data_IF_943551574831
#
_entry.id   IF_943551574831
#
_cell.length_a   1.000
_cell.length_b   1.000
_cell.length_c   1.000
_cell.angle_alpha   90.00
_cell.angle_beta   90.00
_cell.angle_gamma   90.00
#
_symmetry.space_group_name_H-M   'P 1'
#
loop_
_entity.id
_entity.type
_entity.pdbx_description
1 polymer ?
#
# COMPACT_ATOMS: atom_id res chain seq x y z
N UNK A 1 17.21 25.25 -41.75
CA UNK A 1 16.06 24.97 -40.78
C UNK A 1 16.15 24.74 -39.82
N UNK A 2 15.57 26.05 -39.13
CA UNK A 2 15.20 26.08 -37.62
C UNK A 2 14.40 25.12 -36.95
N UNK A 3 14.26 24.92 -35.88
CA UNK A 3 13.01 23.93 -35.12
C UNK A 3 11.81 24.72 -35.24
N UNK A 4 11.77 26.39 -35.45
CA UNK A 4 10.22 26.70 -35.68
C UNK A 4 10.02 26.53 -37.40
N UNK A 5 10.83 26.38 -38.08
CA UNK A 5 10.67 26.21 -39.33
C UNK A 5 9.95 24.59 -39.52
N UNK A 6 10.62 23.70 -38.71
CA UNK A 6 10.10 22.61 -38.73
C UNK A 6 8.65 22.51 -37.91
N UNK A 7 8.41 22.87 -37.31
CA UNK A 7 7.33 23.23 -36.11
C UNK A 7 6.00 23.68 -36.87
N UNK A 8 6.29 24.77 -38.06
CA UNK A 8 5.32 25.24 -39.42
C UNK A 8 5.51 24.08 -40.12
N UNK A 9 6.07 23.42 -40.81
CA UNK A 9 6.35 22.75 -41.96
C UNK A 9 5.50 21.82 -41.39
N UNK A 10 5.55 20.85 -40.41
CA UNK A 10 4.77 19.90 -40.06
C UNK A 10 3.06 20.41 -39.32
N UNK A 11 2.82 21.42 -38.67
CA UNK A 11 1.80 21.73 -38.56
C UNK A 11 0.85 21.58 -39.97
N UNK A 12 1.83 22.67 -41.08
CA UNK A 12 0.51 22.55 -42.10
C UNK A 12 0.33 21.20 -42.95
N UNK A 13 2.13 20.53 -43.06
CA UNK A 13 1.51 18.94 -43.28
C UNK A 13 0.16 18.38 -42.72
N UNK A 14 -0.20 18.34 -41.30
CA UNK A 14 -0.84 17.62 -40.88
C UNK A 14 -2.19 18.35 -41.23
N UNK A 15 -2.15 19.57 -41.43
CA UNK A 15 -3.23 20.12 -41.97
C UNK A 15 -3.57 19.36 -43.23
N UNK A 16 -3.02 19.79 -44.41
CA UNK A 16 -3.31 19.17 -45.31
C UNK A 16 -3.40 17.81 -45.53
N UNK A 17 -2.94 16.89 -44.68
CA UNK A 17 -3.51 15.28 -44.10
C UNK A 17 -4.92 15.47 -43.88
N UNK A 18 -4.92 16.10 -42.79
CA UNK A 18 -6.48 16.31 -42.29
C UNK A 18 -7.42 16.55 -43.18
N UNK A 19 -6.93 17.33 -44.06
CA UNK A 19 -7.88 18.12 -45.21
C UNK A 19 -8.27 16.87 -46.29
N UNK A 20 -6.75 15.64 -46.74
CA UNK A 20 -6.89 14.71 -47.21
C UNK A 20 -7.95 13.57 -46.78
N UNK A 21 -7.59 13.23 -45.65
CA UNK A 21 -8.76 12.36 -44.55
C UNK A 21 -10.05 12.69 -44.74
N UNK A 22 -10.10 13.81 -44.49
CA UNK A 22 -11.58 14.23 -44.64
C UNK A 22 -12.25 14.38 -45.79
N UNK A 23 -11.82 14.28 -46.52
CA UNK A 23 -12.09 14.13 -48.07
C UNK A 23 -11.82 12.47 -48.77
N UNK A 24 -10.78 11.82 -47.91
CA UNK A 24 -10.95 10.37 -48.22
C UNK A 24 -12.29 9.64 -47.33
N UNK A 25 -12.40 8.54 -47.82
CA UNK A 25 -13.20 7.75 -46.58
C UNK A 25 -12.60 7.21 -45.67
N UNK A 26 -11.80 7.59 -45.36
CA UNK A 26 -10.76 6.94 -43.99
C UNK A 26 -11.11 6.89 -42.44
N UNK A 27 -12.27 8.20 -42.67
CA UNK A 27 -12.64 8.37 -41.05
C UNK A 27 -14.61 7.61 -41.96
N UNK A 28 -14.78 6.76 -42.52
CA UNK A 28 -15.90 6.23 -42.47
C UNK A 28 -16.61 5.19 -41.47
N UNK A 29 -17.21 4.65 -41.28
CA UNK A 29 -17.89 3.84 -39.96
C UNK A 29 -17.26 2.23 -40.50
N UNK A 30 -16.89 2.00 -39.99
CA UNK A 30 -16.18 0.29 -40.35
C UNK A 30 -17.08 -0.29 -39.72
N UNK A 31 -18.15 -1.79 -40.31
CA UNK A 31 -19.25 -2.30 -39.67
C UNK A 31 -18.69 -3.78 -39.61
N UNK A 32 -19.89 -4.63 -38.70
CA UNK A 32 -19.14 -5.85 -38.49
C UNK A 32 -17.47 -6.51 -38.25
N UNK A 33 -17.55 -5.22 -37.05
CA UNK A 33 -16.04 -5.89 -36.30
C UNK A 33 -16.82 -6.50 -35.22
N UNK A 34 -16.01 -7.30 -35.25
CA UNK A 34 -15.54 -8.27 -34.11
C UNK A 34 -14.44 -8.21 -32.67
N UNK A 35 -15.15 -7.59 -31.23
CA UNK A 35 -14.36 -7.05 -30.01
C UNK A 35 -14.30 -8.42 -29.67
N UNK A 36 -12.78 -8.51 -28.29
CA UNK A 36 -12.78 -9.42 -27.82
C UNK A 36 -11.62 -8.99 -26.50
N UNK A 37 -12.40 -9.01 -25.11
CA UNK A 37 -11.35 -8.28 -24.52
C UNK A 37 -10.21 -9.30 -24.05
N UNK A 38 -9.40 -8.71 -24.21
CA UNK A 38 -7.85 -9.43 -23.97
C UNK A 38 -7.34 -9.46 -22.83
N UNK A 39 -7.73 -8.02 -21.99
CA UNK A 39 -7.10 -8.30 -20.55
C UNK A 39 -7.66 -6.37 -19.99
N UNK A 40 -7.84 -6.16 -18.94
CA UNK A 40 -8.03 -5.48 -18.37
C UNK A 40 -7.03 -4.61 -16.60
N UNK A 41 -6.87 -3.85 -17.03
CA UNK A 41 -5.79 -3.15 -15.62
C UNK A 41 -6.68 -2.14 -15.13
N UNK A 42 -7.07 -2.27 -14.12
CA UNK A 42 -8.13 -1.29 -13.08
C UNK A 42 -8.86 -1.00 -13.95
N UNK A 43 -9.39 0.67 -14.21
CA UNK A 43 -10.65 0.82 -15.26
C UNK A 43 -10.07 0.84 -16.83
N UNK A 44 -8.76 0.82 -16.78
CA UNK A 44 -8.36 0.26 -18.61
C UNK A 44 -8.55 -1.01 -19.40
N UNK A 45 -9.18 -1.15 -20.69
CA UNK A 45 -9.44 -2.36 -21.27
C UNK A 45 -8.71 -2.58 -22.45
N UNK A 46 -8.06 -3.62 -22.61
CA UNK A 46 -7.10 -3.88 -23.82
C UNK A 46 -8.64 -4.61 -24.91
N UNK A 47 -8.91 -4.29 -25.62
CA UNK A 47 -9.88 -4.74 -26.63
C UNK A 47 -9.01 -5.38 -28.08
N UNK A 48 -9.07 -6.70 -28.40
CA UNK A 48 -8.67 -6.76 -29.91
C UNK A 48 -10.00 -7.33 -30.61
N UNK A 49 -9.80 -6.36 -31.46
CA UNK A 49 -10.64 -6.25 -32.75
C UNK A 49 -10.64 -6.88 -34.20
N UNK A 50 -11.46 -7.60 -34.56
CA UNK A 50 -11.16 -8.12 -36.06
C UNK A 50 -11.73 -7.28 -37.05
N UNK A 51 -11.12 -6.38 -37.57
CA UNK A 51 -11.77 -5.35 -38.87
C UNK A 51 -11.95 -6.64 -40.00
N UNK A 52 -13.06 -6.18 -41.06
CA UNK A 52 -13.46 -6.45 -42.24
C UNK A 52 -12.09 -6.68 -43.13
N UNK A 53 -12.25 -7.43 -44.59
CA UNK A 53 -10.94 -7.34 -45.15
C UNK A 53 -10.73 -6.19 -45.84
N UNK A 54 -9.86 -5.37 -45.97
CA UNK A 54 -9.62 -4.39 -46.72
C UNK A 54 -9.70 -2.84 -45.85
N UNK A 55 -10.24 -3.09 -44.61
CA UNK A 55 -10.43 -1.91 -43.94
C UNK A 55 -8.80 -2.37 -42.81
N UNK A 56 -7.94 -0.95 -42.75
CA UNK A 56 -7.08 -1.04 -41.67
C UNK A 56 -7.18 0.68 -40.53
N UNK A 57 -6.79 0.21 -39.53
CA UNK A 57 -6.39 2.01 -38.19
C UNK A 57 -5.11 2.00 -37.92
N UNK A 58 -4.98 3.12 -38.08
CA UNK A 58 -3.58 3.40 -37.72
C UNK A 58 -3.45 3.98 -35.97
N UNK A 59 -2.19 3.47 -36.15
CA UNK A 59 -1.75 4.00 -34.26
C UNK A 59 -2.29 5.46 -34.06
N UNK A 60 -2.59 5.24 -32.52
CA UNK A 60 -2.90 6.52 -31.86
C UNK A 60 -4.39 7.56 -32.66
N UNK A 61 -4.93 6.79 -33.08
CA UNK A 61 -6.59 6.72 -33.59
C UNK A 61 -7.15 6.61 -32.85
N UNK A 62 -7.90 8.28 -32.14
CA UNK A 62 -9.26 7.55 -31.46
C UNK A 62 -10.33 7.03 -32.55
N UNK A 63 -11.05 6.34 -31.65
CA UNK A 63 -12.27 5.66 -32.09
C UNK A 63 -13.62 5.74 -30.91
N UNK A 64 -14.56 5.85 -31.89
CA UNK A 64 -15.85 5.24 -30.98
C UNK A 64 -16.32 3.55 -31.61
N UNK A 65 -16.25 3.38 -30.58
CA UNK A 65 -17.12 1.63 -30.75
C UNK A 65 -18.61 2.09 -30.61
N UNK A 66 -19.51 1.33 -31.17
CA UNK A 66 -21.26 1.46 -31.41
C UNK A 66 -21.29 -0.16 -31.30
N UNK A 67 -21.76 -1.04 -30.02
CA UNK A 67 -22.14 -2.16 -29.92
C UNK A 67 -23.55 -2.14 -30.45
N UNK A 68 -23.97 -3.15 -31.17
CA UNK A 68 -25.42 -3.44 -31.91
C UNK A 68 -26.25 -3.25 -30.74
N UNK A 69 -26.16 -3.49 -29.70
CA UNK A 69 -27.26 -3.69 -28.63
C UNK A 69 -28.19 -2.32 -27.98
N UNK A 70 -28.07 -1.28 -28.76
CA UNK A 70 -28.36 -0.57 -27.81
C UNK A 70 -27.32 0.55 -27.02
N UNK A 71 -26.07 -0.45 -26.27
CA UNK A 71 -25.58 -0.13 -25.57
C UNK A 71 -24.48 1.05 -25.81
N UNK A 72 -24.28 1.83 -24.87
CA UNK A 72 -23.85 3.56 -24.99
C UNK A 72 -22.27 3.25 -26.22
N UNK A 73 -22.33 3.87 -27.06
CA UNK A 73 -21.05 3.87 -27.57
C UNK A 73 -19.55 4.29 -26.48
N UNK A 74 -18.63 3.49 -27.04
CA UNK A 74 -17.21 3.56 -26.08
C UNK A 74 -16.29 4.63 -26.78
N UNK A 75 -15.53 5.28 -26.15
CA UNK A 75 -14.47 6.01 -26.89
C UNK A 75 -13.28 4.81 -26.59
N UNK A 76 -12.42 4.87 -27.38
CA UNK A 76 -10.92 4.58 -26.84
C UNK A 76 -9.51 4.79 -28.35
N UNK A 77 -8.93 4.08 -28.15
CA UNK A 77 -7.42 4.63 -28.85
C UNK A 77 -6.89 3.38 -29.33
N UNK A 78 -6.34 3.40 -30.55
CA UNK A 78 -5.72 2.58 -31.08
C UNK A 78 -4.63 2.32 -30.42
N UNK A 79 -4.26 0.67 -30.27
CA UNK A 79 -2.43 1.25 -29.53
C UNK A 79 -1.57 0.42 -30.36
N UNK A 80 -2.39 -0.20 -31.70
CA UNK A 80 -1.30 -1.34 -32.47
C UNK A 80 -1.87 -2.05 -33.19
N UNK A 81 -1.52 -2.53 -34.21
CA UNK A 81 -2.29 -4.15 -35.11
C UNK A 81 -0.93 -4.19 -35.90
N UNK A 82 -1.77 -5.58 -36.86
CA UNK A 82 -0.77 -6.67 -37.28
C UNK A 82 -2.79 -6.64 -38.35
N UNK A 83 -2.20 -6.77 -40.01
CA UNK A 83 -2.99 -7.46 -40.81
C UNK A 83 -4.60 -6.23 -40.76
N UNK A 84 -5.61 -7.46 -40.56
CA UNK A 84 -7.01 -6.94 -39.84
C UNK A 84 -7.47 -7.13 -38.66
N UNK A 85 -6.07 -7.01 -37.71
CA UNK A 85 -6.26 -7.60 -36.07
C UNK A 85 -5.47 -6.12 -35.45
N UNK A 86 -6.26 -5.36 -34.68
CA UNK A 86 -6.27 -4.58 -33.83
C UNK A 86 -6.16 -4.08 -32.69
N UNK A 87 -5.68 -3.77 -31.42
CA UNK A 87 -5.11 -3.49 -30.10
C UNK A 87 -5.86 -2.04 -29.94
N UNK A 88 -7.40 -1.89 -29.23
CA UNK A 88 -7.72 -0.83 -28.99
C UNK A 88 -7.50 -0.82 -27.42
N UNK A 89 -7.21 0.27 -26.48
CA UNK A 89 -7.07 0.43 -25.25
C UNK A 89 -8.88 2.10 -24.87
N UNK A 90 -9.76 1.45 -23.42
CA UNK A 90 -10.74 1.91 -23.56
C UNK A 90 -10.90 1.80 -22.05
N UNK A 91 -11.39 2.91 -21.63
CA UNK A 91 -11.39 3.63 -20.40
C UNK A 91 -12.88 2.56 -20.05
N UNK A 92 -13.74 2.50 -20.31
CA UNK A 92 -15.16 1.45 -20.23
C UNK A 92 -15.49 0.45 -20.57
N UNK A 93 -15.79 -0.38 -20.31
CA UNK A 93 -16.19 -2.04 -20.12
C UNK A 93 -17.07 -2.05 -21.55
N UNK A 94 -16.91 -2.32 -22.49
CA UNK A 94 -18.05 -2.95 -23.10
C UNK A 94 -18.77 -4.03 -23.04
N UNK A 95 -17.89 -5.06 -22.31
CA UNK A 95 -18.43 -6.42 -22.22
C UNK A 95 -17.10 -7.75 -22.48
N UNK A 96 -17.33 -9.20 -22.27
CA UNK A 96 -16.14 -10.10 -22.63
C UNK A 96 -15.58 -9.99 -24.31
N UNK A 97 -16.94 -10.04 -25.10
CA UNK A 97 -16.94 -10.06 -26.29
C UNK A 97 -18.10 -8.91 -26.86
N UNK A 98 -17.99 -8.54 -27.96
CA UNK A 98 -18.76 -7.71 -29.06
C UNK A 98 -18.61 -8.40 -30.00
N UNK A 99 -20.12 -8.88 -30.65
CA UNK A 99 -20.10 -9.28 -32.13
C UNK A 99 -20.49 -8.12 -32.85
N UNK A 100 -20.27 -8.03 -34.62
CA UNK A 100 -21.33 -7.16 -35.30
C UNK A 100 -21.02 -5.56 -34.59
N UNK A 101 -19.91 -5.26 -33.79
CA UNK A 101 -19.64 -3.60 -33.39
C UNK A 101 -19.44 -2.61 -34.86
N UNK A 102 -19.98 -1.58 -34.33
CA UNK A 102 -19.54 -0.57 -35.84
C UNK A 102 -18.29 0.78 -35.19
N UNK A 103 -17.28 0.70 -35.50
CA UNK A 103 -15.95 1.31 -35.14
C UNK A 103 -16.36 2.39 -36.40
N UNK A 104 -16.28 3.24 -35.53
CA UNK A 104 -16.30 5.31 -36.37
C UNK A 104 -14.73 5.57 -35.92
N UNK A 105 -13.89 5.47 -36.79
CA UNK A 105 -12.60 6.19 -36.70
C UNK A 105 -12.71 8.03 -36.77
N UNK A 106 -12.18 8.61 -36.04
CA UNK A 106 -11.85 10.02 -35.82
C UNK A 106 -10.29 10.57 -35.94
N UNK A 107 -9.68 10.21 -37.22
CA UNK A 107 -8.37 10.55 -37.51
C UNK A 107 -8.38 11.81 -38.23
N UNK A 108 -8.89 12.37 -39.00
CA UNK A 108 -9.41 13.92 -38.65
C UNK A 108 -8.81 14.86 -37.88
N UNK A 109 -10.33 14.67 -36.68
CA UNK A 109 -10.24 15.26 -35.25
C UNK A 109 -8.87 15.32 -34.74
N UNK A 110 -8.36 14.22 -34.81
CA UNK A 110 -6.65 14.12 -34.27
C UNK A 110 -5.97 14.46 -34.86
N UNK A 111 -5.82 14.58 -36.27
CA UNK A 111 -4.72 15.45 -37.28
C UNK A 111 -5.13 17.15 -36.74
N UNK A 112 -6.32 17.71 -36.54
CA UNK A 112 -6.59 18.78 -36.46
C UNK A 112 -6.30 19.45 -35.37
N UNK A 113 -6.15 18.26 -33.79
CA UNK A 113 -6.04 18.78 -32.66
C UNK A 113 -4.17 18.92 -32.52
N UNK A 114 -4.14 17.95 -33.49
CA UNK A 114 -2.11 17.94 -33.39
C UNK A 114 -1.97 19.40 -33.94
N UNK A 115 -2.48 19.76 -34.99
CA UNK A 115 -1.53 20.68 -35.99
C UNK A 115 -1.90 21.98 -34.80
N UNK A 116 -2.94 22.21 -34.38
CA UNK A 116 -3.58 23.25 -33.83
C UNK A 116 -2.99 22.66 -32.49
N UNK A 117 -2.01 21.89 -31.60
CA UNK A 117 -1.51 22.55 -30.87
C UNK A 117 0.30 22.39 -31.02
N UNK A 118 0.17 22.23 -32.38
CA UNK A 118 1.77 22.68 -33.32
C UNK A 118 1.50 24.28 -33.29
N UNK A 119 0.45 24.62 -33.55
CA UNK A 119 0.20 26.26 -34.19
C UNK A 119 0.33 27.11 -32.62
N UNK A 120 0.00 26.36 -31.73
CA UNK A 120 -0.21 27.21 -30.40
C UNK A 120 0.79 27.23 -29.29
N UNK A 121 1.96 26.29 -29.92
CA UNK A 121 3.09 26.30 -29.47
C UNK A 121 3.95 27.42 -30.24
N UNK A 122 3.93 27.64 -31.41
CA UNK A 122 4.32 28.91 -32.13
C UNK A 122 3.55 30.34 -31.88
N UNK A 123 2.68 30.02 -31.73
CA UNK A 123 1.63 31.31 -31.42
C UNK A 123 2.61 31.65 -29.29
N UNK A 124 2.74 31.23 -28.73
CA UNK A 124 3.70 30.90 -27.28
C UNK A 124 4.87 30.99 -27.14
N UNK A 125 5.80 31.79 -28.10
CA UNK A 125 7.24 31.29 -27.70
C UNK A 125 7.46 31.98 -26.08
N UNK A 126 7.12 32.67 -25.62
CA UNK A 126 7.36 33.55 -24.41
C UNK A 126 7.13 32.36 -23.39
N UNK A 127 5.79 31.57 -23.60
CA UNK A 127 5.88 30.74 -22.38
C UNK A 127 6.28 29.53 -22.27
N UNK A 128 7.56 29.53 -23.04
CA UNK A 128 8.73 28.67 -22.85
C UNK A 128 10.52 28.95 -22.31
N UNK A 129 10.20 30.65 -21.98
CA UNK A 129 11.17 31.98 -21.79
C UNK A 129 10.97 31.54 -20.23
N UNK A 130 12.05 31.82 -19.00
CA UNK A 130 12.40 31.21 -18.21
C UNK A 130 12.00 30.56 -17.36
N UNK A 131 11.66 28.95 -18.35
CA UNK A 131 11.31 28.03 -17.99
C UNK A 131 12.78 26.86 -17.62
N UNK A 132 12.25 25.51 -17.53
CA UNK A 132 13.68 24.84 -17.58
C UNK A 132 14.31 24.13 -19.51
N UNK A 133 13.05 25.03 -20.55
CA UNK A 133 13.14 24.72 -22.19
C UNK A 133 13.44 25.67 -22.38
N UNK A 134 14.17 27.16 -21.78
CA UNK A 134 14.14 27.85 -22.45
C UNK A 134 16.11 27.73 -22.91
N UNK A 135 16.60 26.88 -21.94
CA UNK A 135 17.84 25.93 -22.50
C UNK A 135 17.61 25.37 -23.66
N UNK A 136 16.58 25.05 -24.15
CA UNK A 136 16.53 24.15 -25.39
C UNK A 136 16.40 25.38 -26.63
N UNK A 137 16.03 26.52 -26.41
CA UNK A 137 15.65 27.60 -27.40
C UNK A 137 17.33 28.28 -28.40
N UNK A 138 18.08 27.83 -27.75
CA UNK A 138 19.22 27.87 -29.07
C UNK A 138 19.40 27.14 -29.86
N UNK A 139 19.33 25.88 -29.25
CA UNK A 139 18.84 24.68 -30.05
C UNK A 139 17.89 24.52 -31.27
N UNK A 140 16.76 25.28 -31.00
CA UNK A 140 15.22 25.41 -32.32
C UNK A 140 15.89 26.38 -32.63
N UNK A 141 16.72 27.42 -32.46
CA UNK A 141 17.23 28.70 -33.59
C UNK A 141 18.32 28.51 -34.67
N UNK A 142 19.31 27.41 -34.13
CA UNK A 142 20.64 26.62 -34.91
C UNK A 142 20.00 26.24 -36.47
N UNK A 143 20.68 26.36 -37.17
CA UNK A 143 20.45 26.42 -38.30
C UNK A 143 21.21 24.43 -38.87
N UNK A 144 19.97 23.57 -38.93
CA UNK A 144 20.21 21.86 -39.24
C UNK A 144 21.67 21.40 -39.84
N UNK A 145 22.40 22.39 -40.54
CA UNK A 145 23.41 22.28 -41.50
C UNK A 145 24.89 22.92 -40.44
N UNK A 146 25.08 23.67 -39.51
CA UNK A 146 26.43 23.77 -39.03
C UNK A 146 26.94 22.20 -38.56
N UNK A 147 28.13 22.12 -39.20
CA UNK A 147 28.65 20.87 -39.51
C UNK A 147 29.19 20.19 -38.12
N UNK A 148 29.01 18.57 -38.44
CA UNK A 148 30.08 17.62 -37.45
C UNK A 148 29.95 17.92 -36.13
N UNK A 149 29.23 17.59 -35.12
CA UNK A 149 29.75 17.19 -33.47
C UNK A 149 30.56 16.13 -33.48
N UNK A 150 32.01 16.23 -34.64
CA UNK A 150 32.80 15.59 -34.68
C UNK A 150 33.54 16.58 -33.70
N UNK A 151 33.62 16.14 -32.29
CA UNK A 151 34.79 16.65 -31.54
C UNK A 151 34.32 15.92 -29.84
N UNK A 152 35.33 14.53 -29.89
CA UNK A 152 34.66 13.89 -28.82
C UNK A 152 35.06 14.71 -27.44
N UNK A 153 34.89 14.44 -26.12
CA UNK A 153 34.96 15.05 -24.99
C UNK A 153 34.40 16.09 -24.40
N UNK A 154 33.38 16.42 -24.13
CA UNK A 154 32.54 17.51 -23.77
C UNK A 154 30.81 17.19 -23.84
N UNK A 155 30.20 16.11 -23.20
CA UNK A 155 28.83 16.18 -23.03
C UNK A 155 28.44 17.36 -23.25
N UNK A 156 27.74 18.20 -23.99
CA UNK A 156 26.63 19.07 -23.76
C UNK A 156 25.48 18.39 -22.85
N UNK A 157 25.53 18.59 -21.91
CA UNK A 157 24.36 18.90 -21.00
C UNK A 157 22.39 18.87 -21.10
N UNK A 158 22.52 19.50 -22.61
CA UNK A 158 21.13 19.90 -22.93
C UNK A 158 20.95 18.60 -24.49
N UNK A 159 21.18 18.42 -25.50
CA UNK A 159 21.40 17.80 -26.42
C UNK A 159 22.22 15.96 -26.18
N UNK A 160 21.80 15.21 -26.31
CA UNK A 160 22.76 13.84 -26.47
C UNK A 160 22.25 13.15 -27.82
N UNK A 161 22.78 12.58 -28.51
CA UNK A 161 22.55 11.93 -30.04
C UNK A 161 23.26 10.26 -29.51
N UNK A 162 22.03 9.67 -29.43
CA UNK A 162 22.59 7.68 -29.56
C UNK A 162 22.16 7.75 -31.16
N UNK A 163 23.58 7.54 -31.68
CA UNK A 163 23.26 6.69 -32.77
C UNK A 163 24.14 5.50 -33.23
N UNK A 164 23.57 4.23 -33.83
CA UNK A 164 23.94 3.33 -34.28
C UNK A 164 22.95 2.90 -35.30
N UNK A 165 23.79 1.87 -36.32
CA UNK A 165 23.02 1.05 -36.86
C UNK A 165 22.17 0.10 -36.76
N UNK A 166 22.82 -0.76 -35.30
CA UNK A 166 22.33 -1.79 -35.37
C UNK A 166 20.81 -1.05 -33.91
N UNK A 167 19.77 -1.46 -34.22
CA UNK A 167 18.15 -0.96 -33.10
C UNK A 167 18.52 -1.88 -31.55
N UNK A 168 19.21 -2.93 -31.70
CA UNK A 168 19.38 -3.41 -29.81
C UNK A 168 20.53 -2.50 -29.39
N UNK A 169 21.75 -2.22 -29.79
CA UNK A 169 22.70 -1.53 -29.59
C UNK A 169 22.34 -0.13 -29.35
N UNK A 170 21.25 0.46 -29.87
CA UNK A 170 20.64 1.74 -29.46
C UNK A 170 19.98 1.67 -28.00
N UNK A 171 19.34 0.53 -28.30
CA UNK A 171 18.07 0.43 -27.05
C UNK A 171 19.36 0.20 -25.77
N UNK A 172 20.38 -0.78 -25.80
CA UNK A 172 21.08 -1.18 -24.62
C UNK A 172 21.73 0.47 -24.16
N UNK A 173 22.00 1.45 -25.38
CA UNK A 173 22.94 2.29 -24.72
C UNK A 173 22.03 3.38 -24.11
N UNK A 174 20.72 3.52 -24.93
CA UNK A 174 19.94 3.95 -23.97
C UNK A 174 19.67 3.55 -22.40
N UNK A 175 19.38 2.40 -22.25
CA UNK A 175 18.99 1.54 -21.11
C UNK A 175 20.34 1.75 -20.46
N UNK A 176 21.51 2.17 -20.78
CA UNK A 176 22.48 2.39 -19.87
C UNK A 176 22.50 3.96 -19.06
N UNK A 177 22.42 4.98 -20.53
CA UNK A 177 21.82 6.02 -19.61
C UNK A 177 20.73 6.41 -18.82
N UNK A 178 19.39 5.65 -19.17
CA UNK A 178 18.29 5.25 -18.10
C UNK A 178 18.59 5.07 -16.58
N UNK A 179 19.70 4.24 -16.75
CA UNK A 179 20.26 3.90 -15.33
C UNK A 179 21.13 4.63 -14.77
N UNK A 180 21.95 5.51 -15.80
CA UNK A 180 22.78 6.66 -15.20
C UNK A 180 21.86 7.73 -14.57
N UNK A 181 20.69 8.19 -15.22
CA UNK A 181 19.93 9.33 -15.53
C UNK A 181 19.30 9.07 -13.71
N UNK A 182 18.27 8.24 -13.85
CA UNK A 182 17.76 7.51 -12.62
C UNK A 182 18.69 7.48 -11.27
N UNK A 183 19.88 6.78 -11.36
CA UNK A 183 20.59 6.99 -9.99
C UNK A 183 20.83 8.17 -9.59
N UNK A 184 21.48 9.48 -10.17
CA UNK A 184 21.28 10.80 -10.82
C UNK A 184 19.95 11.53 -10.07
N UNK A 185 19.15 11.02 -9.45
CA UNK A 185 17.74 11.80 -9.47
C UNK A 185 16.87 11.96 -10.53
N UNK A 186 17.05 12.27 -11.52
CA UNK A 186 16.10 12.54 -12.63
C UNK A 186 14.88 11.94 -13.06
N UNK A 187 13.86 12.54 -13.51
CA UNK A 187 12.65 12.17 -13.90
C UNK A 187 12.61 11.80 -15.32
N UNK A 188 12.55 10.89 -15.99
CA UNK A 188 13.09 10.80 -17.32
C UNK A 188 11.11 10.27 -18.20
N UNK A 189 11.21 11.37 -19.30
CA UNK A 189 10.22 11.04 -19.94
C UNK A 189 10.56 10.68 -21.23
N UNK A 190 10.13 9.49 -21.29
CA UNK A 190 10.13 8.62 -22.93
C UNK A 190 9.28 8.77 -23.94
N UNK A 191 9.56 9.02 -25.02
CA UNK A 191 8.86 8.98 -26.31
C UNK A 191 8.94 8.25 -27.16
N UNK A 192 8.33 7.55 -27.82
CA UNK A 192 8.87 6.32 -29.10
C UNK A 192 7.83 6.83 -29.97
N UNK A 193 8.05 6.10 -31.44
CA UNK A 193 7.18 6.17 -32.37
C UNK A 193 5.85 5.81 -32.63
N UNK A 194 5.62 4.51 -31.89
CA UNK A 194 4.60 3.61 -31.56
C UNK A 194 5.34 2.97 -30.07
N UNK A 195 3.63 2.20 -29.80
CA UNK A 195 4.19 1.56 -28.75
C UNK A 195 4.34 0.20 -28.69
N UNK A 196 4.30 -0.44 -29.66
CA UNK A 196 5.44 -1.79 -29.80
C UNK A 196 6.39 -0.91 -29.65
N UNK A 197 7.37 -0.08 -29.70
CA UNK A 197 8.95 0.36 -29.68
C UNK A 197 9.01 0.86 -28.42
N UNK A 198 7.73 1.19 -27.31
CA UNK A 198 7.79 1.93 -26.23
C UNK A 198 7.46 0.64 -25.07
N UNK A 199 7.08 -0.63 -25.76
CA UNK A 199 6.99 -1.72 -25.09
C UNK A 199 8.56 -2.55 -25.09
N UNK A 200 8.96 -1.92 -26.32
CA UNK A 200 10.55 -3.11 -26.30
C UNK A 200 11.56 -2.39 -25.52
N UNK A 201 11.05 -1.28 -25.61
CA UNK A 201 12.58 -0.18 -24.97
C UNK A 201 12.06 -0.15 -23.08
N UNK A 202 10.89 -0.02 -22.62
CA UNK A 202 10.84 -0.18 -21.42
C UNK A 202 11.16 -1.35 -21.06
N UNK A 203 11.09 -2.54 -21.51
CA UNK A 203 11.32 -4.18 -21.46
C UNK A 203 12.86 -3.78 -21.07
N UNK A 204 13.85 -3.74 -21.72
CA UNK A 204 15.52 -3.41 -22.57
C UNK A 204 15.63 -2.41 -20.91
N UNK A 205 14.93 -1.10 -20.60
CA UNK A 205 15.50 -0.53 -19.34
C UNK A 205 14.94 -1.33 -18.24
N UNK A 206 13.80 -1.68 -17.73
CA UNK A 206 13.75 -2.53 -16.75
C UNK A 206 14.39 -4.19 -16.76
N UNK A 207 14.84 -4.59 -17.52
CA UNK A 207 15.56 -5.51 -17.71
C UNK A 207 17.27 -5.17 -16.88
N UNK A 208 17.65 -4.09 -17.99
CA UNK A 208 18.91 -3.66 -17.31
C UNK A 208 19.00 -3.30 -16.01
N UNK A 209 18.11 -2.60 -15.33
CA UNK A 209 17.89 -2.28 -14.23
C UNK A 209 17.60 -3.18 -13.01
N UNK A 210 16.92 -4.31 -13.77
CA UNK A 210 17.07 -5.90 -12.89
C UNK A 210 18.41 -6.26 -12.56
N UNK A 211 19.06 -6.69 -13.72
CA UNK A 211 20.38 -6.74 -13.79
C UNK A 211 21.39 -6.00 -12.61
N UNK A 212 21.14 -4.84 -12.50
CA UNK A 212 21.98 -4.01 -11.65
C UNK A 212 21.37 -4.07 -10.35
N UNK A 213 20.29 -4.53 -9.97
CA UNK A 213 19.86 -4.82 -8.75
C UNK A 213 18.74 -3.60 -8.42
N UNK A 214 18.61 -2.73 -9.35
CA UNK A 214 17.69 -1.86 -9.07
C UNK A 214 15.82 -2.29 -8.91
N UNK A 215 15.06 -1.62 -8.15
CA UNK A 215 13.66 -2.03 -8.57
C UNK A 215 13.03 -1.28 -9.78
N UNK A 216 12.77 -2.27 -10.64
CA UNK A 216 11.93 -1.27 -12.26
C UNK A 216 10.97 -0.69 -11.38
N UNK A 217 10.38 -1.71 -10.91
CA UNK A 217 8.72 -1.17 -10.73
C UNK A 217 8.04 -0.13 -9.90
N UNK A 218 9.30 0.26 -9.32
CA UNK A 218 8.84 1.68 -8.82
C UNK A 218 9.17 2.83 -9.61
N UNK A 219 10.23 2.54 -10.19
CA UNK A 219 11.09 4.10 -11.01
C UNK A 219 10.36 4.03 -12.75
N UNK A 220 9.79 2.68 -13.26
CA UNK A 220 9.19 2.53 -14.85
C UNK A 220 7.61 2.76 -14.77
N UNK A 221 7.17 4.04 -15.46
CA UNK A 221 5.54 3.65 -15.34
C UNK A 221 5.27 4.10 -16.62
N UNK A 222 4.20 3.45 -17.11
CA UNK A 222 3.57 3.95 -18.62
C UNK A 222 2.15 3.82 -18.58
N UNK A 223 1.82 4.73 -19.24
CA UNK A 223 0.36 5.77 -19.35
C UNK A 223 -0.38 4.45 -19.97
N UNK A 224 -0.26 4.28 -21.06
CA UNK A 224 -0.96 3.05 -22.34
C UNK A 224 -0.95 2.23 -21.77
N UNK A 225 -1.67 1.36 -22.19
CA UNK A 225 -1.41 -0.59 -21.95
C UNK A 225 -0.56 -1.22 -22.43
N UNK A 226 0.36 -1.89 -22.49
CA UNK A 226 1.38 -2.85 -22.50
C UNK A 226 0.57 -3.80 -23.30
N UNK A 227 0.88 -3.90 -24.87
CA UNK A 227 0.53 -4.63 -26.15
C UNK A 227 1.34 -5.89 -25.78
N UNK A 228 1.90 -6.35 -25.41
CA UNK A 228 2.95 -7.45 -24.83
C UNK A 228 2.63 -7.51 -23.29
N UNK A 229 2.42 -8.82 -22.48
CA UNK A 229 1.73 -9.15 -21.06
C UNK A 229 3.40 -9.09 -20.81
N UNK A 230 4.70 -9.64 -21.43
CA UNK A 230 6.06 -9.78 -20.96
C UNK A 230 7.09 -9.57 -22.19
N UNK A 231 7.61 -8.69 -21.86
CA UNK A 231 9.11 -8.82 -23.06
C UNK A 231 10.50 -8.86 -22.03
N UNK A 232 11.37 -9.99 -22.53
CA UNK A 232 12.22 -10.92 -22.03
C UNK A 232 12.57 -10.94 -20.36
N UNK A 233 11.22 -11.51 -19.83
CA UNK A 233 11.09 -12.13 -18.73
C UNK A 233 10.56 -10.98 -17.74
N UNK A 234 9.94 -9.46 -18.03
CA UNK A 234 9.73 -8.44 -17.67
C UNK A 234 8.17 -8.60 -17.77
N UNK A 235 7.59 -8.86 -16.72
CA UNK A 235 5.99 -8.34 -16.97
C UNK A 235 5.71 -6.77 -16.92
N UNK A 236 5.35 -6.28 -18.80
CA UNK A 236 5.79 -4.76 -18.74
C UNK A 236 3.82 -4.50 -18.23
N UNK A 237 2.83 -5.49 -18.22
CA UNK A 237 2.00 -4.95 -18.17
C UNK A 237 1.44 -4.58 -16.45
N UNK A 238 2.74 -4.87 -15.81
CA UNK A 238 2.53 -4.70 -14.66
C UNK A 238 3.78 -2.84 -14.25
N UNK A 239 3.74 -2.64 -15.10
CA UNK A 239 4.54 -1.01 -15.40
C UNK A 239 3.44 -0.26 -15.65
N UNK A 240 2.24 -0.28 -16.23
CA UNK A 240 1.15 0.27 -16.50
C UNK A 240 1.05 1.35 -15.12
N UNK A 241 1.11 2.49 -14.96
CA UNK A 241 0.53 3.38 -14.45
C UNK A 241 -1.08 3.11 -13.70
N UNK A 242 -1.57 2.52 -14.34
CA UNK A 242 -3.08 2.38 -14.01
C UNK A 242 -2.74 0.51 -12.98
N UNK A 243 -1.95 -0.43 -13.01
CA UNK A 243 -1.38 -1.38 -12.73
C UNK A 243 -0.39 -0.98 -11.20
N UNK A 244 0.31 -0.05 -11.25
CA UNK A 244 0.35 0.35 -9.87
C UNK A 244 -0.09 1.25 -8.98
N UNK A 245 -0.34 2.07 -9.19
CA UNK A 245 -1.99 3.07 -8.60
C UNK A 245 -2.59 1.91 -8.02
N UNK A 246 -3.25 0.95 -8.48
CA UNK A 246 -4.19 -0.42 -8.34
C UNK A 246 -3.62 -1.02 -7.14
N UNK A 247 -2.93 -1.18 -7.38
CA UNK A 247 -1.07 -2.24 -6.70
C UNK A 247 -1.12 -1.53 -5.70
N UNK A 248 -0.87 -0.31 -5.24
CA UNK A 248 -0.95 0.47 -4.13
C UNK A 248 -2.32 1.06 -3.41
N UNK A 249 -3.08 1.45 -3.75
CA UNK A 249 -4.14 1.59 -3.44
C UNK A 249 -4.80 -0.01 -2.41
N UNK A 250 -4.99 -1.08 -3.27
CA UNK A 250 -5.04 -2.67 -3.06
C UNK A 250 -4.09 -2.49 -1.64
N UNK A 251 -2.65 -2.06 -1.47
CA UNK A 251 -2.01 -2.43 -0.06
C UNK A 251 -2.64 -1.57 1.07
N UNK A 252 -2.62 -0.12 0.39
CA UNK A 252 -3.43 0.92 1.44
C UNK A 252 -4.54 0.19 1.99
N UNK A 253 -5.65 -0.29 1.63
CA UNK A 253 -6.78 -0.55 1.74
C UNK A 253 -6.32 -1.87 2.93
N UNK A 254 -5.50 -2.76 2.20
CA UNK A 254 -5.56 -4.01 3.25
C UNK A 254 -4.78 -3.66 4.66
N UNK A 255 -3.99 -2.61 4.38
CA UNK A 255 -3.22 -2.22 5.60
C UNK A 255 -4.43 -1.60 6.86
N UNK A 256 -5.10 -0.66 5.87
CA UNK A 256 -6.18 -0.37 6.85
C UNK A 256 -7.02 -1.28 7.36
N UNK A 257 -7.78 -2.39 6.59
CA UNK A 257 -8.53 -3.20 7.17
C UNK A 257 -7.75 -3.55 8.19
N UNK A 258 -6.40 -4.04 7.99
CA UNK A 258 -5.90 -4.87 9.17
C UNK A 258 -5.36 -3.66 10.68
N UNK A 259 -5.60 -2.85 10.59
CA UNK A 259 -5.43 -1.69 11.67
C UNK A 259 -6.54 -1.65 11.81
N UNK A 260 -7.95 -1.73 11.50
CA UNK A 260 -9.23 -1.52 12.16
C UNK A 260 -9.60 -3.17 12.69
N UNK A 261 -9.23 -4.43 12.38
CA UNK A 261 -9.19 -5.72 12.78
C UNK A 261 -8.65 -5.54 14.58
N UNK A 262 -6.87 -5.21 14.34
CA UNK A 262 -6.29 -4.72 15.54
C UNK A 262 -7.12 -3.78 16.92
N UNK A 263 -7.73 -2.81 16.16
CA UNK A 263 -8.50 -1.97 17.14
C UNK A 263 -9.92 -2.65 17.70
N UNK A 264 -10.84 -2.84 16.60
CA UNK A 264 -11.68 -4.16 17.24
C UNK A 264 -11.49 -4.85 18.11
N UNK A 265 -10.35 -5.85 17.98
CA UNK A 265 -9.70 -6.80 19.22
C UNK A 265 -9.39 -5.78 20.52
N UNK A 266 -8.70 -4.84 20.30
CA UNK A 266 -8.52 -3.54 21.36
C UNK A 266 -9.72 -3.25 22.06
N UNK A 267 -10.43 -2.99 21.47
CA UNK A 267 -11.67 -2.34 21.84
C UNK A 267 -12.48 -3.55 22.58
N UNK A 268 -12.94 -4.92 22.21
CA UNK A 268 -13.08 -6.23 22.60
C UNK A 268 -12.59 -6.51 24.03
N UNK A 269 -11.33 -6.73 24.10
CA UNK A 269 -10.74 -7.15 25.28
C UNK A 269 -10.32 -6.04 25.97
N UNK A 270 -10.28 -4.36 25.97
CA UNK A 270 -10.68 -3.39 27.12
C UNK A 270 -11.51 -3.75 28.13
N UNK A 271 -12.73 -3.40 27.99
CA UNK A 271 -13.60 -4.42 29.08
C UNK A 271 -13.08 -5.13 29.98
N UNK A 272 -12.72 -6.72 29.06
CA UNK A 272 -12.49 -7.86 29.77
C UNK A 272 -11.37 -7.88 30.73
N UNK A 273 -10.27 -6.64 29.82
CA UNK A 273 -9.42 -6.57 31.05
C UNK A 273 -9.56 -5.67 31.81
N UNK A 274 -10.30 -5.19 32.10
CA UNK A 274 -10.75 -3.76 32.76
C UNK A 274 -11.41 -4.46 34.08
N UNK A 275 -12.13 -5.62 33.65
CA UNK A 275 -12.99 -6.30 34.75
C UNK A 275 -12.55 -7.53 35.17
N UNK A 276 -11.25 -8.07 34.56
CA UNK A 276 -10.11 -8.65 35.39
C UNK A 276 -9.03 -8.00 36.28
N UNK A 277 -8.86 -6.70 35.71
CA UNK A 277 -7.62 -6.45 36.62
C UNK A 277 -8.69 -5.89 38.16
N UNK A 278 -9.87 -5.37 37.67
CA UNK A 278 -10.54 -5.04 39.02
C UNK A 278 -10.89 -6.60 39.85
N UNK A 279 -10.87 -7.99 39.09
CA UNK A 279 -11.07 -8.94 40.08
C UNK A 279 -9.06 -9.41 40.55
N UNK A 280 -8.70 -8.75 39.67
CA UNK A 280 -6.96 -9.50 40.12
C UNK A 280 -6.89 -8.45 41.59
N UNK A 281 -7.33 -6.94 41.74
CA UNK A 281 -7.37 -6.35 43.05
C UNK A 281 -8.19 -6.48 44.23
N UNK A 282 -9.32 -7.16 43.73
CA UNK A 282 -10.15 -8.06 44.60
C UNK A 282 -9.76 -9.34 45.51
N UNK A 283 -8.69 -9.82 44.44
CA UNK A 283 -8.04 -11.12 45.01
C UNK A 283 -6.81 -10.72 45.73
N UNK A 284 -6.15 -9.84 45.48
CA UNK A 284 -5.29 -9.13 46.24
C UNK A 284 -5.50 -8.68 47.78
N UNK A 285 -6.76 -7.69 48.09
CA UNK A 285 -7.18 -7.73 49.10
C UNK A 285 -7.70 -8.82 50.18
N UNK A 286 -7.92 -9.65 49.43
CA UNK A 286 -8.60 -10.85 50.00
C UNK A 286 -7.62 -11.62 50.76
N UNK A 287 -6.14 -11.82 49.86
CA UNK A 287 -4.83 -12.71 49.88
C UNK A 287 -4.73 -11.81 51.43
N UNK A 288 -4.33 -10.33 51.22
CA UNK A 288 -4.06 -9.64 52.65
C UNK A 288 -4.76 -9.67 53.64
N UNK A 289 -6.01 -9.80 53.88
CA UNK A 289 -6.94 -10.27 54.77
C UNK A 289 -6.59 -11.65 55.46
N UNK A 290 -6.76 -12.42 54.48
CA UNK A 290 -5.90 -13.82 55.19
C UNK A 290 -4.97 -13.45 55.68
N UNK A 291 -3.55 -13.24 55.41
CA UNK A 291 -2.46 -12.74 55.71
C UNK A 291 -2.70 -12.07 57.28
N UNK A 292 -3.45 -11.43 57.13
CA UNK A 292 -3.64 -10.57 58.69
C UNK A 292 -4.56 -11.37 59.47
N UNK A 293 -5.30 -12.02 58.90
CA UNK A 293 -6.01 -13.13 60.04
C UNK A 293 -5.22 -14.25 60.64
N UNK A 294 -3.97 -14.97 59.47
CA UNK A 294 -2.92 -15.88 60.09
C UNK A 294 -2.61 -14.87 60.96
N UNK A 295 -1.67 -14.02 60.92
CA UNK A 295 -0.86 -13.14 61.78
C UNK A 295 -1.37 -13.30 63.16
N UNK A 296 -3.01 -12.99 63.28
CA UNK A 296 -3.28 -13.04 64.48
C UNK A 296 -3.81 -13.66 65.08
N UNK A 297 -4.50 -15.10 64.05
CA UNK A 297 -3.98 -16.71 64.82
C UNK A 297 -2.94 -17.09 65.25
N UNK A 298 -1.37 -16.79 64.78
CA UNK A 298 -0.73 -17.12 65.71
C UNK A 298 -0.16 -16.53 66.32
N UNK A 299 -0.67 -14.95 67.11
CA UNK A 299 -0.10 -14.34 67.82
C UNK A 299 -1.13 -14.86 69.10
N UNK A 300 -2.27 -14.97 69.13
CA UNK A 300 -2.94 -15.92 69.83
C UNK A 300 -2.66 -16.87 70.52
N UNK A 301 -2.28 -17.99 69.19
CA UNK A 301 -1.56 -19.40 69.77
C UNK A 301 -0.90 -18.51 70.31
N UNK A 302 -0.06 -17.84 70.51
CA UNK A 302 1.97 -17.75 70.91
C UNK A 302 0.84 -17.43 72.79
N UNK A 303 0.24 -16.51 72.59
CA UNK A 303 -0.54 -15.59 74.01
C UNK A 303 -0.83 -17.24 74.57
N UNK A 304 -1.16 -18.19 74.56
CA UNK A 304 -2.31 -19.42 75.09
C UNK A 304 -0.92 -20.17 75.34
N UNK A 305 0.04 -20.42 73.93
CA UNK A 305 1.16 -20.86 74.99
C UNK A 305 1.98 -20.46 75.64
N UNK A 306 2.18 -19.11 76.15
CA UNK A 306 2.73 -18.62 77.13
C UNK A 306 1.85 -18.51 78.25
N UNK A 307 0.61 -18.56 78.10
CA UNK A 307 -0.48 -18.67 79.71
C UNK A 307 0.06 -20.27 80.06
N UNK A 308 -0.38 -21.09 78.71
CA UNK A 308 -0.09 -22.37 79.65
C UNK A 308 1.27 -22.59 80.42
N UNK A 309 2.20 -22.55 79.93
CA UNK A 309 3.53 -22.55 80.73
C UNK A 309 3.90 -21.91 81.74
N UNK A 310 2.55 -20.32 81.56
CA UNK A 310 3.02 -20.05 83.36
C UNK A 310 2.11 -20.61 83.98
N UNK A 311 0.51 -21.34 83.74
CA UNK A 311 -0.02 -22.34 84.41
C UNK A 311 0.72 -23.47 85.33
N UNK A 312 1.72 -24.22 83.99
CA UNK A 312 2.71 -25.24 84.75
C UNK A 312 3.44 -24.89 85.43
N UNK A 313 4.20 -23.73 85.73
CA UNK A 313 5.03 -23.17 86.35
C UNK A 313 4.84 -22.63 87.83
N UNK A 314 3.30 -21.90 87.61
CA UNK A 314 3.02 -21.18 88.61
C UNK A 314 3.28 -21.69 90.30
N UNK A 315 2.97 -23.12 90.43
CA UNK A 315 3.00 -23.37 91.65
C UNK A 315 4.81 -23.32 92.25
N UNK A 316 5.40 -23.78 91.34
CA UNK A 316 6.99 -23.44 91.53
C UNK A 316 7.70 -22.34 91.30
N UNK A 317 6.69 -21.06 91.28
CA UNK A 317 7.19 -20.08 91.35
C UNK A 317 7.22 -19.31 92.72
N UNK A 318 8.71 -18.47 93.19
CA UNK A 318 9.32 -17.86 94.22
C UNK A 318 7.09 -17.18 94.83
N UNK A 319 7.32 -16.88 96.00
CA UNK A 319 6.23 -16.15 96.73
C UNK A 319 5.95 -14.86 95.86
N UNK A 320 7.12 -13.99 95.99
CA UNK A 320 7.60 -12.61 95.28
C UNK A 320 6.93 -12.76 94.20
N UNK A 321 7.42 -13.65 92.98
CA UNK A 321 7.03 -13.41 91.51
C UNK A 321 5.49 -14.00 91.54
N UNK A 322 4.86 -14.68 92.41
CA UNK A 322 3.15 -15.04 92.30
C UNK A 322 2.82 -13.87 93.26
N UNK A 323 3.08 -13.11 94.19
CA UNK A 323 2.07 -11.94 94.48
C UNK A 323 1.81 -10.80 93.45
N UNK A 324 3.50 -10.68 92.60
CA UNK A 324 3.65 -9.51 91.45
C UNK A 324 2.62 -10.31 90.56
N UNK A 325 2.90 -10.99 90.10
CA UNK A 325 1.64 -11.52 88.54
C UNK A 325 0.00 -11.43 89.54
N UNK A 326 -0.35 -11.86 90.46
CA UNK A 326 -1.84 -11.32 91.20
C UNK A 326 -2.15 -9.80 90.96
N UNK A 327 -1.24 -9.07 91.18
CA UNK A 327 -0.68 -7.50 91.31
C UNK A 327 -1.20 -7.36 89.65
N UNK A 328 -0.94 -7.66 89.14
CA UNK A 328 -1.11 -7.77 87.28
C UNK A 328 -1.96 -8.77 86.76
N UNK A 329 -2.85 -8.97 87.67
CA UNK A 329 -4.45 -9.52 87.12
C UNK A 329 -4.64 -11.00 87.05
N UNK A 330 -3.11 -11.74 87.08
CA UNK A 330 -2.71 -12.98 86.48
C UNK A 330 -3.30 -14.23 87.31
N UNK A 331 -4.08 -14.69 88.31
CA UNK A 331 -4.59 -15.56 88.90
C UNK A 331 -4.60 -16.51 88.40
N UNK A 332 -4.86 -17.71 88.98
CA UNK A 332 -4.80 -18.87 88.70
C UNK A 332 -5.99 -19.00 87.78
N UNK A 333 -7.23 -18.48 88.41
CA UNK A 333 -9.11 -18.46 87.62
C UNK A 333 -8.82 -17.31 86.45
N UNK A 334 -8.19 -16.14 86.66
CA UNK A 334 -8.25 -15.41 85.37
C UNK A 334 -7.30 -16.04 84.47
N UNK A 335 -6.00 -16.38 84.49
CA UNK A 335 -5.69 -17.05 83.87
C UNK A 335 -6.11 -18.37 82.73
N UNK A 336 -7.08 -19.17 83.48
CA UNK A 336 -8.13 -20.21 82.70
C UNK A 336 -9.49 -19.47 82.14
N UNK A 337 -9.75 -17.92 82.34
CA UNK A 337 -10.43 -17.08 81.99
C UNK A 337 -9.99 -16.69 80.44
N UNK A 338 -8.69 -16.03 80.62
CA UNK A 338 -7.96 -15.87 79.22
C UNK A 338 -7.78 -16.67 78.25
N UNK A 339 -7.36 -17.98 78.68
CA UNK A 339 -7.40 -19.08 77.99
C UNK A 339 -8.87 -19.47 76.72
N UNK A 340 -9.97 -19.58 77.69
CA UNK A 340 -11.06 -19.94 77.38
C UNK A 340 -11.32 -18.71 76.52
N UNK A 341 -11.30 -17.22 76.55
CA UNK A 341 -10.98 -16.57 75.45
C UNK A 341 -10.43 -16.43 74.63
N UNK A 342 -8.90 -16.52 74.83
CA UNK A 342 -8.16 -16.95 73.34
C UNK A 342 -8.30 -17.87 72.31
N UNK A 343 -8.91 -19.03 73.11
CA UNK A 343 -9.33 -20.61 72.24
C UNK A 343 -10.69 -20.12 71.40
N UNK A 344 -11.72 -19.13 72.26
CA UNK A 344 -13.29 -19.13 71.50
C UNK A 344 -12.51 -17.80 70.52
N UNK A 345 -11.68 -17.19 70.41
CA UNK A 345 -11.38 -16.02 69.91
C UNK A 345 -10.77 -16.67 68.31
N UNK A 346 -9.82 -17.90 68.70
CA UNK A 346 -9.27 -18.60 67.61
C UNK A 346 -10.20 -18.80 66.75
N UNK A 347 -10.93 -19.97 67.71
CA UNK A 347 -11.97 -20.12 66.67
C UNK A 347 -12.64 -19.54 66.18
N UNK A 348 -13.25 -18.58 66.08
CA UNK A 348 -13.62 -17.31 65.18
C UNK A 348 -13.01 -16.78 64.06
N UNK A 349 -11.85 -16.46 64.46
CA UNK A 349 -10.82 -16.28 63.95
C UNK A 349 -10.35 -17.37 62.65
N UNK A 350 -9.89 -18.06 62.74
CA UNK A 350 -10.35 -19.62 62.00
C UNK A 350 -11.83 -19.76 61.16
N UNK A 351 -12.70 -19.53 61.64
CA UNK A 351 -13.90 -19.30 60.79
C UNK A 351 -13.96 -18.41 59.72
N UNK A 352 -13.00 -16.69 59.56
CA UNK A 352 -13.51 -15.94 59.02
C UNK A 352 -11.92 -16.34 57.97
N UNK A 353 -10.82 -16.61 58.25
CA UNK A 353 -9.99 -17.54 57.58
C UNK A 353 -10.45 -18.58 56.16
N UNK A 354 -10.96 -19.60 56.96
CA UNK A 354 -11.98 -20.40 55.99
C UNK A 354 -12.81 -19.70 54.65
N UNK A 355 -13.61 -18.33 55.46
CA UNK A 355 -14.36 -17.59 54.51
C UNK A 355 -13.16 -16.96 53.25
N UNK A 356 -12.40 -16.70 53.88
CA UNK A 356 -11.25 -15.39 52.93
C UNK A 356 -10.43 -16.74 51.99
N UNK A 357 -10.44 -17.97 52.07
CA UNK A 357 -9.85 -19.36 51.53
C UNK A 357 -10.78 -19.63 50.44
N UNK A 358 -11.55 -19.62 50.26
CA UNK A 358 -13.38 -19.90 49.77
C UNK A 358 -13.60 -18.59 48.92
N UNK A 359 -12.99 -17.45 49.27
CA UNK A 359 -13.08 -16.67 48.49
C UNK A 359 -12.10 -16.20 47.43
N UNK A 360 -10.95 -16.64 47.92
CA UNK A 360 -9.80 -16.77 47.07
C UNK A 360 -9.88 -17.68 46.00
N UNK A 361 -10.18 -18.96 46.48
CA UNK A 361 -10.27 -19.87 45.57
C UNK A 361 -11.58 -19.67 44.77
N UNK A 362 -12.53 -18.60 44.33
CA UNK A 362 -13.32 -18.31 43.86
C UNK A 362 -12.62 -17.19 42.75
N UNK A 363 -12.23 -16.61 43.03
CA UNK A 363 -11.39 -15.19 42.86
C UNK A 363 -10.35 -15.19 41.93
N UNK A 364 -9.81 -16.62 42.04
CA UNK A 364 -8.11 -16.76 41.42
C UNK A 364 -8.71 -17.21 39.85
N UNK A 365 -9.68 -18.06 39.01
CA UNK A 365 -10.02 -18.26 37.81
C UNK A 365 -10.89 -16.99 37.25
N UNK A 366 -11.51 -16.18 37.96
CA UNK A 366 -11.82 -15.27 37.67
C UNK A 366 -10.87 -13.91 36.77
N UNK A 367 -9.38 -13.71 37.82
CA UNK A 367 -8.71 -12.98 38.01
C UNK A 367 -7.34 -13.01 37.16
N UNK A 368 -7.30 -14.69 36.31
CA UNK A 368 -6.46 -15.40 35.43
C UNK A 368 -6.71 -14.51 34.02
N UNK A 369 -5.43 -14.25 33.50
CA UNK A 369 -5.60 -13.21 32.31
C UNK A 369 -5.00 -14.62 31.58
N UNK A 370 -5.70 -15.38 30.49
CA UNK A 370 -5.34 -16.27 29.53
C UNK A 370 -4.43 -15.10 28.80
N UNK A 371 -3.02 -16.64 28.33
CA UNK A 371 -1.99 -15.90 27.33
C UNK A 371 -2.65 -15.06 26.01
N UNK A 372 -3.61 -15.48 25.36
CA UNK A 372 -4.25 -15.54 24.05
C UNK A 372 -4.39 -13.64 24.34
N UNK A 373 -4.93 -13.44 25.66
CA UNK A 373 -5.87 -11.83 25.55
C UNK A 373 -4.29 -10.87 26.15
N UNK A 374 -2.86 -11.07 26.21
CA UNK A 374 -2.08 -10.26 26.71
C UNK A 374 -2.01 -9.60 25.67
N UNK A 375 -1.90 -8.19 25.65
CA UNK A 375 -1.88 -7.26 24.43
C UNK A 375 -0.59 -7.46 23.84
N UNK A 376 -0.52 -7.87 23.07
CA UNK A 376 1.00 -8.22 22.26
C UNK A 376 1.43 -6.73 21.99
N UNK A 377 2.33 -6.20 22.41
CA UNK A 377 3.22 -5.07 22.58
C UNK A 377 4.64 -5.04 21.90
#
# INVERSE_FOLDING_TARGET
MTARDLLETWALRLESEQKRVSGAELDQPILHVTCGLKHSIGTLHLYELTLPPGSFLEHDTPISIIPPDDMEPTEGIVLGGQGNVVFVQTFDAIGQSCANATVVPDRAGFLATSAKRLRDMLAQPDAYRLGPADRLAPLLEAPTGAGELSGAGAGSSILTTVWSDELSVRRQRLAVLAIELIRANKLILVVCPDHQAADALVGSIARAMKAVGLMYKTWVSRYEMALAQQIEGIGIQELGFEAQMHQFYAKSRAEKAALRRKYDRFRELTPVLAYKGQKQKDLDEVRLLEWRLLTQVTDLQAKIKEVNATLGEYENLPLLRRLSLQAVGKNVESLHQYLELYESQCVELRGELDVAKARIDELVPEAAVPKDMRPEF
#
